data_IF_870487853088
#
_entry.id   IF_870487853088
#
_cell.length_a   1.000
_cell.length_b   1.000
_cell.length_c   1.000
_cell.angle_alpha   90.00
_cell.angle_beta   90.00
_cell.angle_gamma   90.00
#
_symmetry.space_group_name_H-M   'P 1'
#
loop_
_entity.id
_entity.type
_entity.pdbx_description
1 polymer ?
#
# COMPACT_ATOMS: atom_id res chain seq x y z
N UNK A 1 -20.43 -67.27 -24.73
CA UNK A 1 -20.92 -66.13 -23.63
C UNK A 1 -20.32 -65.06 -23.43
N UNK A 2 -19.42 -65.22 -23.45
CA UNK A 2 -18.42 -63.60 -22.98
C UNK A 2 -19.10 -62.33 -23.86
N UNK A 3 -19.23 -62.39 -25.03
CA UNK A 3 -19.62 -61.19 -26.21
C UNK A 3 -20.81 -60.98 -26.25
N UNK A 4 -22.02 -61.61 -25.15
CA UNK A 4 -23.16 -61.16 -24.85
C UNK A 4 -22.95 -60.76 -23.49
N UNK A 5 -22.47 -61.24 -22.60
CA UNK A 5 -22.26 -60.73 -21.48
C UNK A 5 -21.60 -58.74 -21.03
N UNK A 6 -20.18 -58.87 -22.40
CA UNK A 6 -19.80 -57.79 -22.72
C UNK A 6 -20.87 -56.62 -23.12
N UNK A 7 -22.06 -56.98 -24.09
CA UNK A 7 -22.75 -55.94 -24.53
C UNK A 7 -23.55 -55.52 -23.80
N UNK A 8 -24.07 -56.18 -23.08
CA UNK A 8 -24.86 -56.37 -21.59
C UNK A 8 -24.54 -54.98 -20.69
N UNK A 9 -22.94 -55.08 -20.31
CA UNK A 9 -22.56 -54.48 -20.01
C UNK A 9 -22.08 -52.92 -20.70
N UNK A 10 -21.90 -53.16 -21.86
CA UNK A 10 -21.49 -51.67 -22.42
C UNK A 10 -22.75 -50.63 -22.51
N UNK A 11 -24.23 -51.61 -22.53
CA UNK A 11 -25.29 -50.65 -22.99
C UNK A 11 -25.19 -50.20 -21.44
N UNK A 12 -25.18 -51.04 -20.16
CA UNK A 12 -24.95 -50.18 -18.78
C UNK A 12 -24.50 -48.95 -18.74
N UNK A 13 -22.98 -49.14 -19.53
CA UNK A 13 -22.07 -48.13 -19.12
C UNK A 13 -22.26 -46.88 -20.01
N UNK A 14 -23.39 -47.45 -21.19
CA UNK A 14 -23.95 -45.82 -22.08
C UNK A 14 -25.20 -45.03 -21.58
N UNK A 15 -25.81 -45.95 -20.84
CA UNK A 15 -27.04 -45.07 -19.48
C UNK A 15 -26.39 -44.44 -18.54
N UNK A 16 -25.69 -44.58 -17.97
CA UNK A 16 -24.73 -44.41 -16.72
C UNK A 16 -23.85 -42.56 -17.57
N UNK A 17 -23.41 -43.04 -18.57
CA UNK A 17 -22.59 -41.94 -19.51
C UNK A 17 -23.76 -40.79 -19.97
N UNK A 18 -24.70 -41.08 -20.84
CA UNK A 18 -25.88 -40.44 -21.16
C UNK A 18 -26.49 -39.71 -19.84
N UNK A 19 -26.94 -40.27 -19.09
CA UNK A 19 -27.58 -39.74 -17.51
C UNK A 19 -26.46 -38.74 -16.81
N UNK A 20 -25.24 -39.14 -16.78
CA UNK A 20 -24.29 -38.03 -15.93
C UNK A 20 -24.30 -36.82 -16.78
N UNK A 21 -23.72 -37.15 -18.28
CA UNK A 21 -24.24 -36.10 -18.98
C UNK A 21 -25.53 -34.88 -19.16
N UNK A 22 -26.67 -35.96 -19.06
CA UNK A 22 -27.68 -34.99 -19.09
C UNK A 22 -27.86 -34.43 -17.48
N UNK A 23 -27.30 -34.58 -16.14
CA UNK A 23 -26.94 -34.12 -15.14
C UNK A 23 -26.57 -32.87 -15.09
N UNK A 24 -25.45 -32.70 -15.77
CA UNK A 24 -24.38 -32.04 -16.01
C UNK A 24 -25.44 -30.77 -16.99
N UNK A 25 -25.86 -30.94 -17.97
CA UNK A 25 -26.34 -30.04 -19.03
C UNK A 25 -27.59 -29.04 -18.33
N UNK A 26 -28.08 -29.48 -17.39
CA UNK A 26 -29.16 -28.92 -16.30
C UNK A 26 -28.53 -28.53 -15.11
N UNK A 27 -27.25 -28.72 -14.22
CA UNK A 27 -27.27 -28.24 -13.09
C UNK A 27 -26.46 -26.83 -13.76
N UNK A 28 -27.59 -25.79 -12.69
CA UNK A 28 -26.84 -24.47 -12.67
C UNK A 28 -26.01 -24.18 -11.40
N UNK A 29 -24.97 -23.48 -11.71
CA UNK A 29 -23.51 -23.36 -10.71
C UNK A 29 -24.49 -22.18 -9.90
N UNK A 30 -24.27 -22.16 -8.36
CA UNK A 30 -24.73 -21.18 -7.38
C UNK A 30 -24.09 -20.10 -7.56
N UNK A 31 -24.73 -18.96 -7.39
CA UNK A 31 -24.00 -17.44 -7.55
C UNK A 31 -24.08 -17.06 -6.18
N UNK A 32 -22.93 -16.30 -5.57
CA UNK A 32 -22.44 -15.26 -4.93
C UNK A 32 -23.68 -14.01 -4.61
N UNK A 33 -23.99 -13.72 -3.54
CA UNK A 33 -25.07 -12.64 -2.70
C UNK A 33 -24.80 -11.67 -2.30
N UNK A 34 -23.63 -11.09 -2.40
CA UNK A 34 -23.23 -9.91 -1.14
C UNK A 34 -24.04 -9.17 -0.95
N UNK A 35 -24.62 -9.03 0.79
CA UNK A 35 -25.15 -8.35 1.12
C UNK A 35 -24.86 -6.92 1.44
N UNK A 36 -24.63 -6.29 0.59
CA UNK A 36 -23.39 -5.40 0.77
C UNK A 36 -24.23 -4.03 0.10
N UNK A 37 -23.38 -2.70 -0.28
CA UNK A 37 -23.31 -1.52 -0.77
C UNK A 37 -22.10 -1.61 -1.89
N UNK A 38 -22.94 -1.14 -2.83
CA UNK A 38 -22.00 -1.36 -4.67
C UNK A 38 -21.00 0.37 -4.38
N UNK A 39 -20.13 0.48 -4.72
CA UNK A 39 -19.39 1.45 -4.97
C UNK A 39 -18.04 1.29 -6.26
N UNK A 40 -18.35 2.31 -6.59
CA UNK A 40 -17.32 2.74 -8.05
C UNK A 40 -16.54 3.65 -7.44
N UNK A 41 -15.62 3.90 -8.53
CA UNK A 41 -14.22 4.58 -8.58
C UNK A 41 -14.92 6.43 -8.25
N UNK A 42 -14.16 6.77 -6.71
CA UNK A 42 -14.80 7.97 -6.12
C UNK A 42 -15.59 7.65 -5.59
N UNK A 43 -16.43 6.80 -4.97
CA UNK A 43 -18.08 6.88 -4.25
C UNK A 43 -17.11 6.92 -2.87
N UNK A 44 -17.94 7.38 -1.86
CA UNK A 44 -17.03 7.52 -0.62
C UNK A 44 -18.19 6.55 0.22
N UNK A 45 -17.88 5.94 1.50
CA UNK A 45 -18.62 5.13 2.66
C UNK A 45 -17.60 5.46 3.71
N UNK A 46 -18.65 5.65 4.60
CA UNK A 46 -18.53 5.84 5.88
C UNK A 46 -18.65 5.17 7.07
N UNK A 47 -17.96 4.65 7.50
CA UNK A 47 -17.52 3.34 8.92
C UNK A 47 -17.02 4.18 10.38
N UNK A 48 -18.29 3.68 10.88
CA UNK A 48 -18.32 4.27 12.34
C UNK A 48 -17.89 5.57 12.02
N UNK A 49 -17.78 6.29 11.84
CA UNK A 49 -17.31 8.32 11.43
C UNK A 49 -15.85 8.19 10.85
N UNK A 50 -15.40 7.22 10.13
CA UNK A 50 -14.53 7.45 9.64
C UNK A 50 -14.77 7.58 7.85
N UNK A 51 -14.61 8.43 7.24
CA UNK A 51 -14.82 8.51 5.79
C UNK A 51 -13.82 8.21 4.71
N UNK A 52 -14.18 7.15 4.04
CA UNK A 52 -13.50 6.74 2.86
C UNK A 52 -13.64 6.70 1.85
N UNK A 53 -12.59 7.03 0.64
CA UNK A 53 -13.18 7.31 -0.54
C UNK A 53 -12.37 6.61 -1.41
N UNK A 54 -12.82 5.58 -2.55
CA UNK A 54 -12.79 4.56 -3.57
C UNK A 54 -11.48 5.55 -4.25
N UNK A 55 -10.33 5.04 -4.08
CA UNK A 55 -9.26 6.21 -5.06
C UNK A 55 -8.83 4.96 -6.13
N UNK A 56 -9.18 3.84 -6.24
CA UNK A 56 -8.95 2.94 -7.57
C UNK A 56 -9.59 1.63 -7.94
N UNK A 57 -10.30 0.96 -8.88
CA UNK A 57 -10.70 0.01 -8.66
C UNK A 57 -10.75 -0.21 -10.51
N UNK A 58 -9.86 -1.62 -10.34
CA UNK A 58 -9.79 -2.57 -11.61
C UNK A 58 -9.07 -3.82 -11.55
N UNK A 59 -9.75 -4.50 -12.26
CA UNK A 59 -9.39 -6.54 -12.26
C UNK A 59 -9.28 -7.02 -10.96
N UNK A 60 -10.26 -7.06 -10.38
CA UNK A 60 -10.67 -7.06 -8.95
C UNK A 60 -9.98 -6.82 -7.92
N UNK A 61 -9.24 -6.00 -8.07
CA UNK A 61 -8.60 -5.10 -7.03
C UNK A 61 -8.98 -3.71 -7.06
N UNK A 62 -8.55 -3.03 -5.88
CA UNK A 62 -9.36 -1.40 -5.49
C UNK A 62 -8.32 -0.69 -4.33
N UNK A 63 -8.22 0.66 -3.86
CA UNK A 63 -8.24 0.49 -2.78
C UNK A 63 -8.83 1.84 -2.33
N UNK A 64 -9.08 1.92 -1.00
CA UNK A 64 -9.92 2.86 -0.22
C UNK A 64 -9.01 3.52 0.87
N UNK A 65 -9.19 5.01 0.41
CA UNK A 65 -8.06 5.90 0.66
C UNK A 65 -8.92 7.07 2.09
N UNK A 66 -8.60 6.83 3.47
CA UNK A 66 -9.08 7.63 4.14
C UNK A 66 -7.97 8.30 4.41
N UNK A 67 -8.43 9.90 4.96
CA UNK A 67 -7.44 11.00 4.86
C UNK A 67 -7.96 11.94 6.62
N UNK A 68 -6.95 11.74 7.50
CA UNK A 68 -7.02 12.40 8.14
C UNK A 68 -6.49 14.05 8.08
N UNK A 69 -7.13 15.03 8.49
CA UNK A 69 -7.31 16.24 7.91
C UNK A 69 -6.46 16.92 9.11
N UNK A 70 -6.14 16.63 10.01
CA UNK A 70 -5.87 16.87 11.56
C UNK A 70 -4.55 15.78 12.09
N UNK A 71 -3.51 15.14 11.23
CA UNK A 71 -2.62 13.97 11.79
C UNK A 71 -1.70 15.16 12.19
N UNK A 72 -1.32 14.62 13.60
CA UNK A 72 -0.03 15.02 14.17
C UNK A 72 1.13 14.38 13.61
N UNK A 73 2.15 15.60 13.62
CA UNK A 73 3.87 14.89 13.28
C UNK A 73 4.65 15.78 13.92
N UNK A 74 5.77 14.77 14.28
CA UNK A 74 6.37 15.47 15.28
C UNK A 74 8.31 15.27 14.74
N UNK A 75 9.31 16.08 14.28
CA UNK A 75 10.30 15.88 14.18
C UNK A 75 11.29 16.32 15.31
N UNK A 76 12.78 16.22 15.71
CA UNK A 76 13.77 16.52 16.10
C UNK A 76 14.78 17.32 15.00
N UNK A 77 15.49 18.70 15.47
CA UNK A 77 16.02 19.57 15.28
C UNK A 77 17.22 19.17 16.35
N UNK A 78 18.23 18.19 16.20
CA UNK A 78 19.27 17.95 16.57
C UNK A 78 20.38 19.17 16.68
N UNK A 79 20.66 19.24 17.87
CA UNK A 79 21.99 20.29 17.99
C UNK A 79 22.81 20.04 17.16
N UNK A 80 23.68 21.10 16.78
CA UNK A 80 24.93 21.09 15.55
C UNK A 80 24.51 20.38 14.20
N UNK A 81 23.18 20.29 13.99
CA UNK A 81 22.55 20.01 12.34
C UNK A 81 22.34 20.50 12.06
N UNK A 82 22.44 19.83 10.14
CA UNK A 82 22.03 21.20 9.46
C UNK A 82 19.83 20.95 8.94
N UNK A 83 19.12 21.80 8.84
CA UNK A 83 17.51 21.45 8.38
C UNK A 83 17.34 22.56 7.54
N UNK A 84 16.44 22.30 6.49
CA UNK A 84 16.32 23.01 5.34
C UNK A 84 14.78 24.27 5.89
N UNK A 85 14.87 25.38 5.73
CA UNK A 85 13.78 26.55 5.75
C UNK A 85 13.59 27.49 5.17
N UNK A 86 12.79 28.15 4.02
CA UNK A 86 12.70 28.58 3.21
C UNK A 86 13.61 28.83 2.15
N UNK A 87 13.63 26.87 1.34
CA UNK A 87 14.80 26.86 0.42
C UNK A 87 16.46 26.88 0.86
N UNK A 88 16.55 27.42 2.07
CA UNK A 88 18.30 27.90 2.50
C UNK A 88 18.18 26.46 3.85
N UNK A 89 19.24 26.44 3.82
CA UNK A 89 19.94 25.75 4.91
C UNK A 89 20.50 26.30 6.06
N UNK A 90 20.12 25.95 6.92
CA UNK A 90 20.28 26.34 8.78
C UNK A 90 21.17 24.83 9.57
N UNK A 91 21.67 25.80 10.35
CA UNK A 91 22.77 25.16 11.43
C UNK A 91 22.14 25.17 12.50
N UNK A 92 21.02 24.89 13.19
CA UNK A 92 20.57 24.41 14.36
C UNK A 92 21.95 24.49 15.98
N UNK A 93 21.32 25.62 16.53
CA UNK A 93 22.19 25.84 17.78
C UNK A 93 21.55 25.66 18.99
N UNK A 94 21.93 24.88 19.82
CA UNK A 94 21.18 25.25 21.30
C UNK A 94 22.28 25.65 22.33
N UNK A 95 22.10 26.68 23.39
CA UNK A 95 22.46 26.46 24.26
C UNK A 95 23.39 25.56 25.22
N UNK A 96 24.46 25.26 25.74
CA UNK A 96 24.96 24.36 26.42
C UNK A 96 24.36 24.62 27.84
N UNK A 97 23.38 24.34 28.07
CA UNK A 97 23.11 24.89 29.73
C UNK A 97 22.02 23.56 30.15
N UNK A 98 21.33 23.51 31.43
CA UNK A 98 21.12 22.39 32.04
C UNK A 98 20.08 22.56 31.51
N UNK A 99 18.97 23.10 31.32
CA UNK A 99 17.78 23.31 30.67
C UNK A 99 17.39 24.33 29.56
N UNK A 100 17.79 23.84 28.71
CA UNK A 100 17.45 25.05 27.37
C UNK A 100 15.93 24.98 26.73
N UNK A 101 15.66 26.47 27.16
CA UNK A 101 13.83 26.57 26.69
C UNK A 101 14.43 27.36 25.63
N UNK A 102 15.29 27.34 24.44
CA UNK A 102 15.51 27.76 23.22
C UNK A 102 16.37 27.75 22.11
N UNK A 103 16.47 27.90 20.86
CA UNK A 103 17.37 27.50 19.86
C UNK A 103 17.43 28.19 18.93
N UNK A 104 18.58 28.55 18.09
CA UNK A 104 18.90 29.73 17.11
C UNK A 104 19.44 28.68 15.60
N UNK A 105 18.56 29.11 14.81
CA UNK A 105 18.85 28.46 13.43
C UNK A 105 19.67 29.86 12.54
N UNK A 106 20.87 29.49 12.53
CA UNK A 106 21.56 30.06 11.68
C UNK A 106 22.31 29.32 10.53
N UNK A 107 22.00 30.66 8.94
CA UNK A 107 21.93 30.04 7.84
C UNK A 107 23.39 29.72 7.52
N UNK A 108 23.51 28.41 7.07
CA UNK A 108 24.81 28.42 6.45
C UNK A 108 25.20 28.03 4.93
N UNK A 109 25.92 29.01 4.51
CA UNK A 109 26.20 29.03 2.93
C UNK A 109 27.21 28.41 2.59
N UNK A 110 27.14 27.42 1.15
CA UNK A 110 27.74 26.19 0.88
C UNK A 110 29.24 27.09 0.25
N UNK A 111 30.13 26.83 -0.15
CA UNK A 111 31.16 27.36 -1.00
C UNK A 111 30.84 26.47 -1.89
N UNK A 112 30.99 27.33 -3.57
CA UNK A 112 30.41 26.30 -4.56
C UNK A 112 32.06 25.28 -4.98
N UNK A 113 32.03 24.14 -5.62
CA UNK A 113 32.85 22.99 -6.03
C UNK A 113 34.17 23.79 -6.50
N UNK A 114 33.95 24.46 -6.90
CA UNK A 114 35.55 25.89 -7.79
C UNK A 114 36.20 26.43 -6.98
N UNK A 115 35.56 26.44 -5.43
CA UNK A 115 36.46 27.46 -4.70
C UNK A 115 37.44 26.35 -3.58
N UNK A 116 38.65 26.67 -3.66
CA UNK A 116 39.84 25.74 -3.11
C UNK A 116 39.68 26.59 -1.52
N UNK A 117 40.04 25.91 -0.70
CA UNK A 117 40.35 25.85 0.47
C UNK A 117 41.84 25.40 1.24
N UNK A 118 42.55 25.89 2.08
CA UNK A 118 43.70 25.63 2.91
C UNK A 118 43.24 26.00 4.13
N UNK A 119 43.64 25.11 5.09
CA UNK A 119 43.83 25.09 6.39
C UNK A 119 45.58 25.75 7.00
N UNK A 120 45.51 26.74 7.55
CA UNK A 120 46.34 26.95 8.69
C UNK A 120 46.09 27.72 10.01
N UNK A 121 47.28 26.87 10.86
CA UNK A 121 46.81 27.63 12.19
C UNK A 121 45.47 27.49 12.24
N UNK A 122 44.45 26.17 12.72
CA UNK A 122 43.27 26.03 12.84
C UNK A 122 42.61 27.12 12.18
N UNK A 123 42.36 27.43 11.20
CA UNK A 123 41.82 28.60 10.18
C UNK A 123 41.91 28.19 8.91
N UNK A 124 40.29 28.07 8.59
CA UNK A 124 40.22 27.76 7.05
C UNK A 124 40.08 29.27 6.41
N UNK A 125 41.09 28.97 5.05
CA UNK A 125 41.11 30.08 4.23
C UNK A 125 41.26 29.59 2.78
N UNK A 126 39.89 30.58 1.82
CA UNK A 126 40.30 30.51 0.70
C UNK A 126 41.12 31.08 -0.42
N UNK A 127 41.52 30.34 -1.36
CA UNK A 127 42.56 30.39 -1.77
C UNK A 127 42.07 31.76 -3.37
N UNK A 128 41.91 32.77 -3.10
CA UNK A 128 41.53 33.77 -4.29
C UNK A 128 42.76 34.05 -5.34
N UNK A 129 42.38 33.76 -6.33
CA UNK A 129 43.70 33.90 -7.94
C UNK A 129 43.26 34.91 -8.04
N UNK A 130 43.98 36.23 -8.37
CA UNK A 130 43.24 37.48 -9.39
C UNK A 130 44.10 37.33 -10.33
N UNK A 131 44.43 36.53 -11.63
CA UNK A 131 45.39 36.15 -12.38
C UNK A 131 47.05 36.60 -12.20
N UNK A 132 47.24 37.58 -11.13
CA UNK A 132 48.42 38.20 -10.94
C UNK A 132 49.10 37.56 -9.76
N UNK A 133 48.23 37.44 -8.54
CA UNK A 133 48.56 37.17 -6.84
C UNK A 133 47.77 36.11 -6.61
N UNK A 134 48.06 35.21 -6.20
CA UNK A 134 47.62 34.53 -5.04
C UNK A 134 47.00 34.76 -3.63
N UNK A 135 46.13 35.28 -2.94
CA UNK A 135 45.42 35.85 -1.68
C UNK A 135 45.35 34.75 -0.80
N UNK A 136 44.66 34.49 0.32
CA UNK A 136 44.22 33.83 1.28
C UNK A 136 43.39 34.63 2.08
N UNK A 137 41.83 34.54 2.16
CA UNK A 137 40.53 35.18 2.57
C UNK A 137 40.44 34.10 3.58
N UNK A 138 39.93 34.33 4.56
CA UNK A 138 39.48 33.94 5.18
C UNK A 138 37.90 32.98 4.66
N UNK A 139 37.73 31.61 5.50
CA UNK A 139 36.16 31.45 4.66
C UNK A 139 34.82 32.21 5.30
N UNK A 140 35.26 32.77 6.54
CA UNK A 140 33.73 33.46 7.12
C UNK A 140 34.08 34.77 6.22
N UNK A 141 35.20 35.27 6.25
CA UNK A 141 35.03 36.66 5.34
C UNK A 141 34.81 36.58 4.20
N UNK A 142 35.33 35.54 3.12
CA UNK A 142 35.13 35.24 2.02
C UNK A 142 33.57 34.80 1.99
N UNK A 143 33.11 33.99 2.83
CA UNK A 143 31.27 33.80 2.57
C UNK A 143 30.46 35.31 2.94
N UNK A 144 30.54 35.89 3.27
CA UNK A 144 30.26 37.43 3.83
C UNK A 144 30.06 38.45 2.68
N UNK A 145 31.64 38.30 2.08
CA UNK A 145 31.37 39.42 0.99
C UNK A 145 30.93 38.42 -0.23
N UNK A 146 30.76 37.08 -0.71
CA UNK A 146 30.23 36.70 -1.64
C UNK A 146 28.28 36.42 -1.47
N UNK A 147 27.79 35.83 0.02
CA UNK A 147 26.68 36.22 0.52
C UNK A 147 26.09 36.57 1.45
N UNK A 148 26.74 37.57 2.37
CA UNK A 148 26.52 38.65 2.98
C UNK A 148 26.32 37.82 4.37
N UNK A 149 25.97 38.45 5.34
CA UNK A 149 25.81 38.44 7.00
C UNK A 149 25.45 37.19 7.09
N UNK A 150 25.36 36.05 7.78
CA UNK A 150 24.34 34.72 7.79
C UNK A 150 23.25 35.12 8.55
N UNK A 151 21.56 34.82 8.32
CA UNK A 151 20.88 35.29 8.81
C UNK A 151 20.17 34.37 10.21
N UNK A 152 19.99 35.14 11.04
CA UNK A 152 20.22 34.50 12.60
C UNK A 152 18.10 34.07 12.75
N UNK A 153 17.49 33.34 13.59
CA UNK A 153 16.58 33.04 13.79
C UNK A 153 16.20 32.24 15.18
N UNK A 154 15.75 33.16 16.48
CA UNK A 154 16.28 32.17 17.38
C UNK A 154 14.25 32.02 17.77
N UNK A 155 14.25 30.89 18.63
CA UNK A 155 12.65 30.20 18.84
C UNK A 155 13.06 29.52 20.11
N UNK A 156 11.72 29.62 21.33
CA UNK A 156 11.74 29.15 22.63
C UNK A 156 10.91 28.77 22.48
N UNK A 157 10.50 27.69 23.36
CA UNK A 157 9.10 26.49 23.38
C UNK A 157 7.93 27.48 23.81
N UNK A 158 7.28 26.80 22.51
CA UNK A 158 5.83 27.34 22.25
C UNK A 158 5.81 28.57 21.46
N UNK A 159 6.85 28.51 20.60
CA UNK A 159 6.98 29.49 19.47
C UNK A 159 6.58 28.75 18.06
N UNK A 160 5.76 29.72 17.02
CA UNK A 160 5.43 28.76 15.92
C UNK A 160 6.15 29.35 14.99
N UNK A 161 6.77 28.99 13.77
CA UNK A 161 7.28 29.18 12.90
C UNK A 161 6.96 28.17 11.50
N UNK A 162 7.63 28.46 10.24
CA UNK A 162 6.79 27.82 8.94
C UNK A 162 8.53 26.64 8.92
N UNK A 163 7.95 25.21 8.83
CA UNK A 163 8.47 24.31 8.83
C UNK A 163 8.09 23.52 7.52
N UNK A 164 9.10 23.01 6.91
CA UNK A 164 8.82 21.74 5.51
C UNK A 164 7.43 22.22 4.86
N UNK A 165 6.65 23.92 4.60
CA UNK A 165 5.44 24.40 4.39
C UNK A 165 4.82 24.14 5.02
N UNK A 166 4.63 23.88 6.77
CA UNK A 166 4.03 23.70 7.56
C UNK A 166 4.31 24.87 8.69
N UNK A 167 3.11 25.37 9.86
CA UNK A 167 2.83 26.16 10.58
C UNK A 167 3.48 25.07 11.71
N UNK A 168 4.50 25.30 12.39
CA UNK A 168 5.15 24.12 13.65
C UNK A 168 5.33 24.85 14.52
N UNK A 169 5.01 24.33 15.70
CA UNK A 169 5.43 24.92 17.20
C UNK A 169 6.37 24.00 17.87
N UNK A 170 7.35 24.92 18.90
CA UNK A 170 8.21 24.24 19.35
C UNK A 170 7.52 23.89 20.33
N UNK A 171 7.80 22.30 20.50
CA UNK A 171 7.23 21.51 21.46
C UNK A 171 8.28 21.35 22.93
N UNK A 172 8.70 21.14 22.87
CA UNK A 172 10.44 20.59 24.15
C UNK A 172 11.57 21.59 23.22
N UNK A 173 12.56 21.71 24.06
CA UNK A 173 13.99 21.90 23.64
C UNK A 173 14.89 21.40 25.01
N UNK A 174 16.18 21.11 24.18
CA UNK A 174 17.25 20.09 25.17
C UNK A 174 18.43 20.41 24.61
N UNK A 175 19.51 19.86 25.63
CA UNK A 175 21.29 20.18 25.03
C UNK A 175 21.41 19.43 23.89
N UNK A 176 20.52 18.32 23.03
CA UNK A 176 20.68 18.06 22.34
C UNK A 176 19.97 18.07 21.17
N UNK A 177 18.63 18.07 21.24
CA UNK A 177 17.79 18.49 20.04
C UNK A 177 16.67 19.09 20.63
N UNK A 178 15.90 20.36 19.50
CA UNK A 178 14.44 20.71 19.76
C UNK A 178 13.61 19.93 18.90
N UNK A 179 12.62 19.73 19.79
CA UNK A 179 11.33 19.49 19.17
C UNK A 179 10.38 20.18 19.07
N UNK A 180 9.79 19.59 17.73
CA UNK A 180 8.59 20.69 16.91
C UNK A 180 7.49 19.90 16.50
N UNK A 181 6.49 20.01 16.37
CA UNK A 181 5.36 19.30 15.95
C UNK A 181 4.28 20.10 15.41
N UNK A 182 3.78 19.58 14.29
CA UNK A 182 2.82 20.31 13.49
C UNK A 182 1.47 19.30 13.50
N UNK A 183 0.48 20.24 12.33
CA UNK A 183 -0.72 19.17 12.25
C UNK A 183 -0.73 19.65 10.59
N UNK A 184 -0.98 18.01 10.22
CA UNK A 184 -1.31 18.34 8.25
C UNK A 184 -1.88 16.61 8.14
N UNK A 185 -2.56 16.69 6.72
CA UNK A 185 -3.48 15.58 6.44
C UNK A 185 -2.56 14.81 6.02
N UNK A 186 -2.96 13.32 6.80
CA UNK A 186 -2.30 12.37 6.47
C UNK A 186 -3.58 11.10 5.79
N UNK A 187 -3.20 10.76 4.96
CA UNK A 187 -3.37 9.23 4.07
C UNK A 187 -3.14 8.27 4.78
N UNK A 188 -4.42 7.51 4.94
CA UNK A 188 -4.18 5.62 5.06
C UNK A 188 -5.08 5.26 3.91
N UNK A 189 -4.09 3.81 3.19
CA UNK A 189 -4.77 3.00 2.07
C UNK A 189 -5.25 2.01 2.48
N UNK A 190 -6.13 1.59 2.78
CA UNK A 190 -6.77 -0.11 2.07
C UNK A 190 -6.87 -0.98 1.00
N UNK A 191 -6.24 -1.64 0.89
CA UNK A 191 -6.17 -2.55 -0.65
C UNK A 191 -7.66 -2.95 -0.51
N UNK A 192 -8.06 -3.52 -1.26
CA UNK A 192 -9.16 -4.30 -1.85
C UNK A 192 -8.87 -5.28 -2.65
N UNK A 193 -9.17 -6.75 -2.81
CA UNK A 193 -9.00 -7.83 -3.38
C UNK A 193 -9.62 -8.38 -3.81
N UNK A 194 -10.45 -9.45 -4.73
CA UNK A 194 -11.66 -10.19 -4.06
C UNK A 194 -11.29 -11.17 -3.44
N UNK A 195 -12.50 -11.66 -2.34
CA UNK A 195 -12.94 -12.68 -1.76
C UNK A 195 -12.00 -12.26 -0.48
N UNK A 196 -10.91 -11.17 -0.04
CA UNK A 196 -10.46 -10.59 0.96
C UNK A 196 -10.89 -9.85 1.93
N UNK A 197 -10.84 -10.10 3.35
CA UNK A 197 -11.43 -9.62 4.57
C UNK A 197 -10.82 -7.89 4.51
N UNK A 198 -11.55 -6.90 4.69
CA UNK A 198 -10.70 -5.46 5.43
C UNK A 198 -11.42 -5.29 6.69
N UNK A 199 -10.99 -4.57 7.07
CA UNK A 199 -11.39 -3.98 8.49
C UNK A 199 -11.14 -2.80 8.94
N UNK A 200 -12.39 -1.94 8.26
CA UNK A 200 -12.61 -0.46 8.58
C UNK A 200 -13.23 0.30 9.97
N UNK A 201 -12.88 1.60 9.44
CA UNK A 201 -13.13 1.83 11.10
C UNK A 201 -12.16 2.82 12.56
N UNK A 202 -12.48 3.07 13.59
CA UNK A 202 -11.60 3.36 14.51
C UNK A 202 -10.74 2.31 15.16
N UNK A 203 -9.46 1.64 15.74
CA UNK A 203 -9.32 0.41 16.26
C UNK A 203 -10.56 0.16 17.21
N UNK A 204 -11.07 0.57 18.38
CA UNK A 204 -11.63 0.48 19.15
C UNK A 204 -13.54 -0.16 19.12
N UNK A 205 -13.97 0.41 17.38
CA UNK A 205 -15.07 0.14 16.83
C UNK A 205 -14.83 0.41 15.20
N UNK A 206 -14.37 -1.24 15.01
CA UNK A 206 -14.10 -1.64 13.63
C UNK A 206 -15.28 -2.38 13.30
N UNK A 207 -15.10 -2.63 11.65
CA UNK A 207 -16.37 -3.61 11.04
C UNK A 207 -15.07 -4.25 10.14
N UNK A 208 -15.46 -5.03 10.02
CA UNK A 208 -15.12 -6.17 9.14
C UNK A 208 -15.82 -6.23 8.06
N UNK A 209 -15.54 -6.28 6.44
CA UNK A 209 -16.00 -6.44 5.04
C UNK A 209 -14.99 -7.41 4.44
N UNK A 210 -16.33 -7.99 3.56
CA UNK A 210 -15.00 -8.62 2.53
C UNK A 210 -15.77 -7.89 0.96
N UNK A 211 -14.14 -7.70 0.03
CA UNK A 211 -14.51 -7.10 -1.00
C UNK A 211 -14.99 -8.42 -2.11
N UNK A 212 -16.13 -7.86 -3.19
CA UNK A 212 -16.77 -8.78 -4.26
C UNK A 212 -16.08 -7.84 -4.96
N UNK A 213 -16.03 -8.67 -6.40
CA UNK A 213 -16.19 -7.54 -7.95
C UNK A 213 -16.60 -8.42 -8.75
N UNK A 214 -18.01 -7.87 -8.66
CA UNK A 214 -18.92 -8.66 -9.88
C UNK A 214 -18.65 -9.33 -11.02
N UNK A 215 -18.99 -10.67 -11.50
CA UNK A 215 -19.06 -11.17 -12.52
C UNK A 215 -19.47 -10.00 -13.99
N UNK A 216 -18.47 -9.53 -14.65
CA UNK A 216 -19.46 -8.94 -15.87
C UNK A 216 -19.56 -7.06 -15.82
N UNK A 217 -19.45 -6.81 -14.28
CA UNK A 217 -19.50 -4.74 -14.14
C UNK A 217 -18.22 -4.96 -13.47
N UNK A 218 -17.51 -4.18 -14.68
CA UNK A 218 -16.09 -3.59 -14.09
C UNK A 218 -16.28 -2.43 -13.81
N UNK A 219 -15.19 -2.02 -13.06
CA UNK A 219 -15.46 -0.98 -11.94
C UNK A 219 -16.07 -0.73 -11.12
N UNK A 220 -16.94 -1.61 -10.62
CA UNK A 220 -17.67 -1.78 -9.19
C UNK A 220 -17.04 -2.96 -8.21
N UNK A 221 -16.97 -2.64 -7.11
CA UNK A 221 -17.06 -3.12 -5.98
C UNK A 221 -17.99 -3.26 -4.63
N UNK A 222 -18.22 -4.38 -4.36
CA UNK A 222 -19.87 -4.26 -3.50
C UNK A 222 -18.62 -5.17 -1.74
N UNK A 223 -19.11 -3.95 -0.93
CA UNK A 223 -18.36 -4.81 0.38
C UNK A 223 -19.52 -4.84 1.09
N UNK A 224 -19.38 -6.46 1.48
CA UNK A 224 -19.75 -7.62 2.32
C UNK A 224 -20.14 -7.39 3.80
N UNK A 225 -21.16 -6.96 4.32
CA UNK A 225 -20.67 -6.87 6.03
C UNK A 225 -20.84 -8.12 6.57
N UNK A 226 -20.56 -9.37 5.98
CA UNK A 226 -21.01 -10.68 6.46
C UNK A 226 -19.97 -11.85 5.76
N UNK A 227 -18.65 -11.27 6.13
CA UNK A 227 -17.84 -12.78 5.22
C UNK A 227 -17.78 -14.02 5.86
N UNK A 228 -18.39 -14.37 6.69
CA UNK A 228 -19.08 -15.91 6.51
C UNK A 228 -19.32 -16.41 5.64
N UNK A 229 -20.59 -15.92 5.64
CA UNK A 229 -21.87 -15.80 4.46
C UNK A 229 -21.23 -15.84 3.00
N UNK A 230 -20.17 -14.60 3.00
CA UNK A 230 -19.24 -14.97 1.63
C UNK A 230 -18.56 -15.96 1.36
N UNK A 231 -17.98 -16.82 2.53
CA UNK A 231 -17.02 -17.89 2.04
C UNK A 231 -17.91 -19.23 2.08
N UNK A 232 -19.00 -19.29 2.99
CA UNK A 232 -19.94 -20.28 2.57
C UNK A 232 -19.86 -20.57 1.48
N UNK A 233 -20.87 -19.38 0.48
CA UNK A 233 -20.90 -19.51 -0.65
C UNK A 233 -20.03 -19.52 -1.63
N UNK A 234 -18.76 -19.58 -1.42
CA UNK A 234 -17.43 -19.45 -2.32
C UNK A 234 -17.28 -21.11 -2.58
N UNK A 235 -17.49 -21.57 -0.99
CA UNK A 235 -17.49 -23.07 -0.80
C UNK A 235 -18.60 -24.02 -1.54
N UNK A 236 -19.87 -23.35 -1.74
CA UNK A 236 -20.82 -23.81 -2.35
C UNK A 236 -20.48 -24.14 -3.94
N UNK A 237 -19.78 -23.02 -4.46
CA UNK A 237 -19.38 -22.85 -5.84
C UNK A 237 -18.60 -24.06 -6.03
N UNK A 238 -17.03 -23.90 -4.97
CA UNK A 238 -16.41 -25.02 -5.45
C UNK A 238 -16.81 -26.30 -4.96
N UNK A 239 -17.88 -26.64 -3.83
CA UNK A 239 -18.66 -28.06 -3.94
C UNK A 239 -19.44 -28.32 -5.31
N UNK A 240 -19.88 -26.96 -6.15
CA UNK A 240 -20.48 -27.44 -7.00
C UNK A 240 -19.89 -27.96 -8.70
N UNK A 241 -18.98 -27.49 -8.55
CA UNK A 241 -17.59 -27.60 -9.71
C UNK A 241 -17.02 -29.39 -9.33
N UNK A 242 -16.60 -29.80 -8.37
CA UNK A 242 -16.16 -30.95 -7.35
C UNK A 242 -17.15 -31.93 -8.28
N UNK A 243 -18.31 -31.46 -7.88
CA UNK A 243 -19.33 -32.74 -8.34
C UNK A 243 -19.11 -32.77 -9.76
N UNK A 244 -19.81 -31.63 -10.85
CA UNK A 244 -19.47 -31.41 -12.24
C UNK A 244 -18.20 -32.04 -12.76
N UNK A 245 -17.01 -32.31 -11.91
CA UNK A 245 -16.15 -32.70 -12.13
C UNK A 245 -16.15 -34.14 -12.31
N UNK A 246 -16.80 -34.56 -11.29
CA UNK A 246 -17.50 -36.05 -10.69
C UNK A 246 -17.51 -36.86 -11.76
N UNK A 247 -18.55 -36.12 -12.07
CA UNK A 247 -19.87 -36.35 -13.13
C UNK A 247 -19.31 -36.74 -15.01
N UNK A 248 -18.59 -35.25 -14.90
CA UNK A 248 -17.55 -35.62 -16.10
C UNK A 248 -16.53 -36.65 -16.10
N UNK A 249 -15.78 -37.53 -14.86
CA UNK A 249 -14.74 -38.09 -14.74
C UNK A 249 -16.12 -39.99 -15.10
N UNK A 250 -16.80 -40.04 -14.17
CA UNK A 250 -18.05 -40.76 -14.65
C UNK A 250 -18.48 -41.25 -15.82
N UNK A 251 -18.74 -39.91 -16.74
CA UNK A 251 -18.80 -40.10 -18.00
C UNK A 251 -17.82 -40.75 -18.85
N UNK A 252 -17.02 -40.14 -19.17
CA UNK A 252 -15.27 -40.44 -19.28
C UNK A 252 -15.23 -42.08 -19.11
N UNK A 253 -15.14 -42.58 -17.57
CA UNK A 253 -14.71 -43.44 -17.79
C UNK A 253 -15.69 -44.73 -17.77
N UNK A 254 -16.78 -44.24 -18.23
CA UNK A 254 -18.32 -45.23 -19.12
C UNK A 254 -17.54 -45.63 -20.08
N UNK A 255 -17.49 -44.21 -21.05
CA UNK A 255 -16.99 -44.56 -22.96
C UNK A 255 -16.19 -45.38 -22.86
N UNK A 256 -14.85 -44.94 -22.32
CA UNK A 256 -13.35 -45.79 -22.18
C UNK A 256 -13.63 -47.28 -21.93
N UNK A 257 -14.61 -47.22 -20.61
CA UNK A 257 -14.86 -49.31 -20.25
C UNK A 257 -15.71 -49.34 -21.33
N UNK A 258 -16.61 -49.05 -22.11
CA UNK A 258 -17.37 -49.20 -23.12
C UNK A 258 -16.41 -49.82 -24.37
N UNK A 259 -15.05 -48.90 -24.94
CA UNK A 259 -13.84 -49.12 -25.62
C UNK A 259 -13.51 -50.54 -24.96
N UNK A 260 -13.14 -50.15 -24.04
CA UNK A 260 -12.56 -51.59 -23.54
C UNK A 260 -13.14 -53.04 -23.71
N UNK A 261 -14.29 -52.91 -22.95
CA UNK A 261 -14.98 -54.04 -23.28
C UNK A 261 -15.50 -54.57 -24.61
N UNK A 262 -15.67 -53.38 -25.54
CA UNK A 262 -15.48 -53.95 -27.23
C UNK A 262 -13.82 -54.71 -27.71
N UNK A 263 -13.19 -53.53 -27.33
CA UNK A 263 -11.58 -54.33 -27.13
C UNK A 263 -11.31 -55.60 -27.20
N UNK A 264 -11.60 -56.38 -25.89
CA UNK A 264 -11.74 -57.34 -25.26
C UNK A 264 -12.22 -58.54 -25.33
N UNK A 265 -13.25 -57.75 -25.65
CA UNK A 265 -14.52 -59.25 -26.53
C UNK A 265 -14.12 -59.57 -28.06
N UNK A 266 -13.63 -58.76 -28.43
CA UNK A 266 -13.78 -58.91 -29.92
C UNK A 266 -12.00 -59.06 -30.47
N UNK A 267 -11.24 -59.35 -29.48
CA UNK A 267 -9.91 -59.59 -29.51
C UNK A 267 -9.78 -60.58 -30.36
N UNK A 268 -8.71 -60.99 -31.60
CA UNK A 268 -8.68 -62.54 -32.38
C UNK A 268 -8.33 -63.32 -31.35
N UNK A 269 -9.06 -64.13 -31.13
CA UNK A 269 -8.39 -65.92 -30.57
C UNK A 269 -7.70 -66.24 -31.89
N UNK A 270 -6.26 -66.61 -31.18
CA UNK A 270 -5.22 -67.49 -31.76
C UNK A 270 -5.63 -68.91 -31.00
#
# INVERSE_FOLDING_TARGET
MQRRAATVYAVLFLVIAAGSYSLIGVAQEPGIDVQGETYAQNDTLTVNGYEYTVTSLGDGEGTLTRVNESARYTAELANNSTTQLDNSTYRVFIPNESDPSQFTLRQEFNLSENVTTVTQNETEYVVVDDGQNKSLVPVEEYKNQQFGEPETREYAEGDDFQYEGNRTTVTNVTADAASVAWTAPRATENSLSEGTNLTLGPENDNETFVAHFPEGEEGVVQLGSDPAAYQSEVSDIDNFDERIAGLWGIAILSVLTVILLFGLAFLPNK
#
